data_IF_078370095688
#
_entry.id   IF_078370095688
#
_cell.length_a   1.000
_cell.length_b   1.000
_cell.length_c   1.000
_cell.angle_alpha   90.00
_cell.angle_beta   90.00
_cell.angle_gamma   90.00
#
_symmetry.space_group_name_H-M   'P 1'
#
loop_
_entity.id
_entity.type
_entity.pdbx_description
1 polymer ?
#
# COMPACT_ATOMS: atom_id res chain seq x y z
N UNK A 1 -18.63 -4.41 2.87
CA UNK A 1 -19.07 -3.85 1.74
C UNK A 1 -19.01 -3.72 0.28
N UNK A 2 -19.61 -3.09 -0.69
CA UNK A 2 -20.11 -3.27 -2.01
C UNK A 2 -19.64 -2.26 -2.73
N UNK A 3 -18.87 -2.35 -4.44
CA UNK A 3 -18.54 -1.52 -5.10
C UNK A 3 -19.09 -1.79 -6.77
N UNK A 4 -19.92 -0.74 -7.42
CA UNK A 4 -20.33 -1.60 -8.57
C UNK A 4 -20.15 0.01 -8.99
N UNK A 5 -19.39 -0.39 -10.62
CA UNK A 5 -18.87 0.59 -11.23
C UNK A 5 -19.74 0.38 -12.49
N UNK A 6 -20.20 1.54 -13.31
CA UNK A 6 -21.26 1.69 -14.19
C UNK A 6 -22.66 1.31 -13.55
N UNK A 7 -23.60 1.48 -14.68
CA UNK A 7 -25.52 1.51 -14.65
C UNK A 7 -25.79 0.85 -15.44
N UNK A 8 -27.00 0.09 -15.21
CA UNK A 8 -28.04 -1.07 -15.84
C UNK A 8 -27.30 -1.79 -16.34
N UNK A 9 -26.75 -2.31 -17.89
CA UNK A 9 -26.60 -3.24 -18.64
C UNK A 9 -25.31 -3.54 -18.39
N UNK A 10 -24.21 -2.00 -17.94
CA UNK A 10 -22.95 -2.48 -18.35
C UNK A 10 -22.38 -2.42 -16.57
N UNK A 11 -23.45 -2.83 -15.67
CA UNK A 11 -23.02 -2.34 -14.29
C UNK A 11 -21.84 -3.60 -14.03
N UNK A 12 -20.81 -3.52 -13.35
CA UNK A 12 -19.57 -4.28 -12.93
C UNK A 12 -19.57 -4.42 -11.56
N UNK A 13 -19.80 -5.29 -10.75
CA UNK A 13 -19.76 -5.59 -9.38
C UNK A 13 -18.23 -5.87 -9.13
N UNK A 14 -17.34 -4.62 -8.77
CA UNK A 14 -16.48 -5.01 -8.68
C UNK A 14 -16.12 -5.66 -6.98
N UNK A 15 -17.04 -5.06 -6.27
CA UNK A 15 -16.67 -6.03 -4.75
C UNK A 15 -18.06 -6.00 -4.23
N UNK A 16 -17.83 -7.64 -3.64
CA UNK A 16 -19.43 -8.02 -3.26
C UNK A 16 -18.79 -8.61 -1.63
N UNK A 17 -19.54 -7.96 -1.14
CA UNK A 17 -19.33 -8.70 0.57
C UNK A 17 -18.11 -8.52 0.90
N UNK A 18 -17.63 -7.58 0.66
CA UNK A 18 -15.99 -7.74 1.81
C UNK A 18 -16.30 -7.33 2.44
N UNK A 19 -15.82 -7.80 4.03
CA UNK A 19 -15.96 -7.35 5.40
C UNK A 19 -14.73 -8.21 5.57
N UNK A 20 -13.43 -7.52 6.23
CA UNK A 20 -12.24 -8.20 7.52
C UNK A 20 -12.06 -6.34 7.93
N UNK A 21 -10.72 -6.83 8.97
CA UNK A 21 -10.73 -5.90 9.59
C UNK A 21 -9.31 -6.22 9.62
N UNK A 22 -8.18 -4.82 10.06
CA UNK A 22 -6.92 -5.39 10.22
C UNK A 22 -6.11 -4.70 11.24
N UNK A 23 -5.12 -5.43 11.86
CA UNK A 23 -4.99 -4.76 12.94
C UNK A 23 -3.53 -3.84 13.17
N UNK A 24 -3.35 -3.29 14.35
CA UNK A 24 -1.85 -2.47 13.96
C UNK A 24 -0.30 -3.09 13.94
N UNK A 25 -0.12 -2.94 13.21
CA UNK A 25 1.65 -3.28 13.10
C UNK A 25 1.50 -4.45 12.29
N UNK A 26 -0.10 -4.99 11.58
CA UNK A 26 -0.05 -5.97 11.11
C UNK A 26 0.49 -5.94 9.80
N UNK A 27 1.36 -7.08 8.85
CA UNK A 27 1.40 -7.35 7.59
C UNK A 27 0.68 -8.45 6.96
N UNK A 28 -0.54 -7.55 6.33
CA UNK A 28 -1.44 -8.35 5.20
C UNK A 28 -1.21 -8.46 3.92
N UNK A 29 -1.11 -9.49 3.49
CA UNK A 29 -1.18 -9.60 1.79
C UNK A 29 -2.29 -9.34 1.53
N UNK A 30 -2.60 -9.27 0.20
CA UNK A 30 -4.19 -9.48 -0.49
C UNK A 30 -3.33 -9.76 -1.85
N UNK A 31 -3.94 -11.14 -2.01
CA UNK A 31 -3.93 -11.74 -3.52
C UNK A 31 -4.96 -12.05 -4.21
N UNK A 32 -4.91 -12.82 -5.45
CA UNK A 32 -5.53 -12.89 -6.30
C UNK A 32 -5.45 -12.65 -7.70
N UNK A 33 -6.27 -13.47 -8.63
CA UNK A 33 -5.86 -13.02 -10.06
C UNK A 33 -5.71 -11.59 -10.65
N UNK A 34 -5.85 -11.48 -11.97
CA UNK A 34 -5.77 -9.90 -12.50
C UNK A 34 -7.56 -9.97 -12.72
N UNK A 35 -7.88 -8.90 -12.50
CA UNK A 35 -9.47 -8.14 -12.37
C UNK A 35 -10.25 -8.59 -11.58
N UNK A 36 -9.94 -9.24 -9.93
CA UNK A 36 -10.87 -10.17 -9.27
C UNK A 36 -10.70 -8.92 -8.12
N UNK A 37 -10.62 -7.72 -8.14
CA UNK A 37 -11.37 -6.81 -7.41
C UNK A 37 -9.79 -6.13 -6.52
N UNK A 38 -8.77 -6.78 -6.67
CA UNK A 38 -7.81 -6.09 -5.35
C UNK A 38 -7.34 -4.81 -4.99
N UNK A 39 -7.56 -3.79 -6.85
CA UNK A 39 -6.66 -2.73 -6.75
C UNK A 39 -8.42 -1.86 -6.62
N UNK A 40 -9.54 -2.45 -7.04
CA UNK A 40 -10.91 -1.37 -6.40
C UNK A 40 -11.06 -1.97 -4.76
N UNK A 41 -10.38 -2.58 -3.87
CA UNK A 41 -10.29 -2.84 -2.89
C UNK A 41 -9.43 -1.67 -2.05
N UNK A 42 -8.34 -1.84 -3.06
CA UNK A 42 -7.25 -1.06 -2.26
C UNK A 42 -7.28 0.75 -2.83
N UNK A 43 -8.50 1.31 -3.28
CA UNK A 43 -9.01 2.44 -4.04
C UNK A 43 -10.21 2.65 -2.42
N UNK A 44 -10.66 1.62 -2.21
CA UNK A 44 -11.58 1.80 -1.27
C UNK A 44 -10.88 1.79 0.16
N UNK A 45 -10.04 1.58 0.51
CA UNK A 45 -9.22 1.32 1.81
C UNK A 45 -8.38 2.77 1.58
N UNK A 46 -8.08 2.85 0.75
CA UNK A 46 -7.05 4.06 0.41
C UNK A 46 -7.81 5.77 0.14
N UNK A 47 -8.76 5.42 0.17
CA UNK A 47 -10.01 6.40 0.64
C UNK A 47 -9.80 7.02 -1.11
N UNK A 48 -9.57 6.68 -2.30
CA UNK A 48 -9.57 6.91 -3.33
C UNK A 48 -10.49 7.26 -3.93
N UNK A 49 -11.51 5.94 -3.28
CA UNK A 49 -12.76 5.90 -4.03
C UNK A 49 -13.65 5.56 -2.98
N UNK A 50 -15.21 5.98 -3.38
CA UNK A 50 -15.94 6.03 -2.37
C UNK A 50 -16.96 3.83 -2.40
N UNK A 51 -17.06 3.23 -1.51
CA UNK A 51 -17.98 2.04 -1.51
C UNK A 51 -19.76 2.74 -2.08
N UNK A 52 -20.24 1.87 -2.70
CA UNK A 52 -21.46 1.69 -3.33
C UNK A 52 -22.49 1.76 -2.03
N UNK A 53 -21.76 0.61 -1.68
CA UNK A 53 -22.84 0.74 -0.17
C UNK A 53 -21.79 -0.31 1.07
N UNK A 54 -21.90 -0.75 1.95
CA UNK A 54 -21.18 -0.58 3.44
C UNK A 54 -19.84 0.71 3.84
N UNK A 55 -19.35 0.17 4.68
CA UNK A 55 -18.31 1.48 5.28
C UNK A 55 -16.54 0.57 5.51
N UNK A 56 -16.47 1.71 5.43
CA UNK A 56 -15.29 1.65 5.87
C UNK A 56 -14.28 2.47 6.94
N UNK A 57 -13.62 1.62 8.21
CA UNK A 57 -13.55 2.20 9.65
C UNK A 57 -12.25 2.48 9.35
N UNK A 58 -11.22 3.67 9.53
CA UNK A 58 -9.53 3.66 9.85
C UNK A 58 -9.58 4.85 11.20
N UNK A 59 -9.11 4.05 12.16
CA UNK A 59 -8.44 4.12 13.66
C UNK A 59 -10.08 4.69 14.10
N UNK A 60 -11.11 3.82 13.99
CA UNK A 60 -12.22 3.93 14.86
C UNK A 60 -12.62 5.00 14.10
N UNK A 61 -12.71 5.67 12.89
CA UNK A 61 -13.06 6.89 12.05
C UNK A 61 -14.61 6.08 11.07
N UNK A 62 -15.69 6.48 11.07
CA UNK A 62 -16.30 5.93 9.56
C UNK A 62 -15.98 7.12 8.53
N UNK A 63 -14.85 6.33 7.59
CA UNK A 63 -14.75 7.50 6.70
C UNK A 63 -15.67 7.56 5.32
N UNK A 64 -16.65 7.05 5.35
CA UNK A 64 -17.98 7.38 4.39
C UNK A 64 -18.86 8.62 4.55
N UNK A 65 -18.83 9.06 6.34
CA UNK A 65 -19.39 10.00 6.72
C UNK A 65 -18.35 11.88 6.39
N UNK A 66 -17.35 11.32 6.15
CA UNK A 66 -15.87 12.92 5.74
C UNK A 66 -16.23 13.14 4.66
N UNK A 67 -16.58 14.36 4.66
CA UNK A 67 -16.57 15.49 3.25
C UNK A 67 -15.48 15.20 1.99
N UNK A 68 -15.52 15.59 1.03
CA UNK A 68 -13.94 15.17 0.06
C UNK A 68 -12.75 15.92 1.12
N UNK A 69 -12.87 17.10 1.45
CA UNK A 69 -11.44 17.69 1.97
C UNK A 69 -11.26 17.12 3.03
N UNK A 70 -12.04 16.93 4.25
CA UNK A 70 -12.06 15.79 5.36
C UNK A 70 -11.38 14.60 4.74
N UNK A 71 -11.80 14.22 3.66
CA UNK A 71 -11.31 12.96 3.64
C UNK A 71 -10.16 12.96 2.85
N UNK A 72 -9.54 14.34 1.92
CA UNK A 72 -8.32 14.05 1.55
C UNK A 72 -6.88 14.75 2.66
N UNK A 73 -7.69 15.04 3.59
CA UNK A 73 -6.92 15.34 4.79
C UNK A 73 -6.78 14.03 5.77
N UNK A 74 -7.40 13.74 5.85
CA UNK A 74 -7.28 12.07 6.62
C UNK A 74 -6.32 11.40 6.05
N UNK A 75 -6.68 11.00 4.41
CA UNK A 75 -5.90 10.17 3.82
C UNK A 75 -4.47 10.81 4.31
N UNK A 76 -4.01 12.12 3.56
CA UNK A 76 -2.83 12.69 3.71
C UNK A 76 -2.15 12.25 5.12
N UNK A 77 -2.71 12.05 6.45
CA UNK A 77 -2.69 12.10 7.43
C UNK A 77 -1.68 10.61 8.22
N UNK A 78 -3.19 9.96 7.42
CA UNK A 78 -3.27 8.18 7.48
C UNK A 78 -3.51 7.31 7.32
N UNK A 79 -2.67 7.35 5.79
CA UNK A 79 -2.10 6.67 4.92
C UNK A 79 -1.12 7.13 4.19
N UNK A 80 -0.04 5.97 3.73
CA UNK A 80 0.89 6.21 3.05
C UNK A 80 1.14 5.23 1.66
N UNK A 81 1.02 5.45 0.83
CA UNK A 81 1.25 4.71 -0.92
C UNK A 81 2.46 4.41 -1.35
N UNK A 82 2.16 3.54 -1.49
CA UNK A 82 3.85 2.62 -2.27
C UNK A 82 2.98 1.79 -3.22
N UNK A 83 3.60 2.49 -4.84
CA UNK A 83 3.24 1.84 -6.13
C UNK A 83 4.29 1.20 -6.93
N UNK A 84 3.39 0.06 -7.94
CA UNK A 84 4.31 -0.60 -8.49
C UNK A 84 5.40 0.12 -9.29
N UNK A 85 5.04 1.62 -9.96
CA UNK A 85 6.16 2.22 -10.04
C UNK A 85 6.26 3.19 -8.96
N UNK A 86 7.67 3.95 -8.88
CA UNK A 86 8.11 4.26 -7.28
C UNK A 86 7.30 5.83 -7.54
N UNK A 87 6.56 6.57 -8.85
CA UNK A 87 6.58 7.65 -9.26
C UNK A 87 7.06 8.87 -8.31
N UNK A 88 8.36 8.70 -8.61
CA UNK A 88 9.13 10.39 -8.14
C UNK A 88 8.90 11.42 -8.99
N UNK A 89 8.66 12.37 -8.84
CA UNK A 89 9.23 13.43 -9.58
C UNK A 89 10.53 13.60 -10.25
N UNK A 90 10.81 13.46 -11.35
CA UNK A 90 12.17 13.21 -11.88
C UNK A 90 12.94 14.23 -11.42
N UNK A 91 12.66 15.72 -11.85
CA UNK A 91 13.28 17.05 -11.34
C UNK A 91 14.06 17.39 -9.91
N UNK A 92 12.74 16.40 -8.93
CA UNK A 92 13.07 16.82 -7.89
C UNK A 92 14.28 15.67 -7.04
N UNK A 93 14.94 15.98 -6.20
CA UNK A 93 16.14 15.34 -5.33
C UNK A 93 15.18 13.90 -4.94
N UNK A 94 15.60 12.92 -3.99
CA UNK A 94 14.80 12.14 -3.12
C UNK A 94 14.46 12.57 -2.11
N UNK A 95 15.19 13.24 -1.33
CA UNK A 95 14.67 14.10 -0.16
C UNK A 95 13.38 14.99 -0.32
N UNK A 96 13.40 15.78 -1.87
CA UNK A 96 12.12 16.62 -2.01
C UNK A 96 11.31 15.69 -1.90
N UNK A 97 11.58 14.44 -3.41
CA UNK A 97 10.02 13.69 -3.24
C UNK A 97 9.79 13.16 -1.69
N UNK A 98 10.56 12.63 -0.82
CA UNK A 98 10.00 12.01 0.48
C UNK A 98 9.28 12.87 0.85
N UNK A 99 9.69 14.44 1.16
CA UNK A 99 8.76 15.46 1.92
C UNK A 99 7.73 16.00 0.74
N UNK A 100 7.17 15.45 -0.37
CA UNK A 100 6.20 15.85 -0.78
C UNK A 100 4.76 15.47 0.15
N UNK A 101 4.44 14.61 0.52
CA UNK A 101 3.28 14.76 1.27
C UNK A 101 2.90 15.40 2.68
N UNK A 102 4.30 16.01 3.35
CA UNK A 102 4.26 17.02 4.23
C UNK A 102 4.07 18.09 4.39
N UNK A 103 4.75 18.59 3.01
CA UNK A 103 4.21 19.98 2.05
C UNK A 103 2.92 20.13 1.85
N UNK A 104 2.29 19.55 1.11
CA UNK A 104 0.49 19.12 1.37
C UNK A 104 -0.13 20.26 2.51
N UNK A 105 0.12 19.51 3.85
CA UNK A 105 -0.52 19.83 5.12
C UNK A 105 0.49 21.25 5.50
N UNK A 106 1.64 21.25 6.09
CA UNK A 106 2.09 21.74 6.30
C UNK A 106 3.74 21.37 6.80
N UNK A 107 4.68 22.53 6.06
CA UNK A 107 6.05 22.36 5.94
C UNK A 107 6.29 22.76 7.80
N UNK A 108 6.63 21.87 8.30
CA UNK A 108 7.47 22.36 9.92
C UNK A 108 8.99 22.29 9.75
N UNK A 109 9.68 22.60 10.77
CA UNK A 109 11.26 22.71 10.50
C UNK A 109 11.70 21.13 10.81
N UNK A 110 11.34 20.26 11.11
CA UNK A 110 11.47 18.89 11.82
C UNK A 110 11.06 18.12 10.68
N UNK A 111 10.46 18.47 9.72
CA UNK A 111 10.25 17.59 8.51
C UNK A 111 11.45 16.81 8.05
N UNK A 112 12.55 18.08 7.03
CA UNK A 112 13.46 17.56 6.48
C UNK A 112 14.61 16.66 7.71
N UNK A 113 14.80 16.81 8.67
CA UNK A 113 15.33 15.98 9.59
C UNK A 113 14.50 14.75 9.56
N UNK A 114 13.22 14.50 9.60
CA UNK A 114 12.77 13.09 9.77
C UNK A 114 12.42 12.72 8.44
N UNK A 115 12.79 13.51 7.47
CA UNK A 115 12.97 12.70 5.99
C UNK A 115 14.50 12.02 6.16
N UNK A 116 15.27 13.06 6.44
CA UNK A 116 16.51 12.07 5.75
C UNK A 116 16.64 11.13 7.10
N UNK A 117 15.89 11.23 8.12
CA UNK A 117 16.05 10.02 9.21
C UNK A 117 15.27 8.56 8.18
N UNK A 118 14.40 8.66 8.00
CA UNK A 118 13.89 8.05 7.15
C UNK A 118 14.86 7.70 6.14
N UNK A 119 15.50 8.00 5.44
CA UNK A 119 16.35 7.66 4.27
C UNK A 119 17.25 6.88 4.47
N UNK A 120 17.96 7.04 5.64
CA UNK A 120 18.94 6.76 6.40
C UNK A 120 18.23 5.40 6.74
N UNK A 121 16.90 4.93 7.12
CA UNK A 121 16.74 4.14 7.68
C UNK A 121 16.48 2.68 6.27
N UNK A 122 15.91 3.39 5.08
CA UNK A 122 15.65 2.74 3.63
C UNK A 122 17.23 2.48 3.60
N UNK A 123 18.01 2.99 4.03
CA UNK A 123 19.64 2.93 2.99
C UNK A 123 20.08 3.69 1.66
N UNK A 124 19.65 5.36 2.00
CA UNK A 124 19.46 5.60 0.97
C UNK A 124 20.32 7.68 1.42
N UNK A 125 20.87 7.54 2.29
CA UNK A 125 21.63 8.37 2.80
C UNK A 125 22.62 8.98 1.86
N UNK A 126 23.55 8.53 0.85
CA UNK A 126 24.06 8.88 -0.02
C UNK A 126 23.10 9.27 -1.55
N UNK A 127 22.33 8.93 -1.36
CA UNK A 127 21.37 9.06 -2.77
C UNK A 127 20.17 10.08 -2.59
N UNK A 128 20.17 10.87 -1.42
CA UNK A 128 19.08 12.21 -0.95
C UNK A 128 19.19 13.32 -1.59
N UNK A 129 20.32 13.63 -1.79
CA UNK A 129 20.29 14.66 -2.90
C UNK A 129 20.86 14.58 -4.31
N UNK A 130 20.67 13.18 -4.91
CA UNK A 130 20.45 13.10 -6.31
C UNK A 130 19.16 13.17 -6.50
N UNK A 131 18.78 13.44 -8.19
CA UNK A 131 17.87 13.55 -8.62
C UNK A 131 17.22 12.31 -8.68
N UNK A 132 15.80 12.14 -8.78
CA UNK A 132 14.84 10.99 -8.84
C UNK A 132 15.16 10.50 -10.20
N UNK A 133 15.61 10.62 -11.24
CA UNK A 133 15.99 10.18 -12.78
C UNK A 133 17.48 9.97 -12.91
N UNK A 134 18.36 9.92 -11.60
CA UNK A 134 19.55 9.87 -11.09
C UNK A 134 19.58 8.45 -10.53
N UNK A 135 18.94 7.69 -9.86
CA UNK A 135 18.60 6.87 -9.23
C UNK A 135 18.22 5.73 -9.88
N UNK A 136 18.73 4.42 -9.43
CA UNK A 136 18.06 3.57 -9.83
C UNK A 136 16.81 2.45 -9.16
N UNK A 137 16.25 1.89 -10.17
CA UNK A 137 14.45 1.24 -9.86
C UNK A 137 14.51 1.01 -8.34
N UNK A 138 15.46 0.17 -8.07
CA UNK A 138 15.43 -0.13 -6.42
C UNK A 138 15.63 0.82 -5.71
N UNK A 139 16.61 1.59 -5.21
CA UNK A 139 16.77 3.48 -4.95
C UNK A 139 15.05 3.77 -5.01
N UNK A 140 14.82 4.13 -6.26
CA UNK A 140 13.25 4.55 -6.43
C UNK A 140 12.34 3.96 -5.33
N UNK A 141 12.37 2.95 -5.71
CA UNK A 141 11.10 2.24 -4.90
C UNK A 141 11.66 2.17 -2.90
N UNK A 142 12.40 1.98 -2.57
CA UNK A 142 12.89 2.82 -1.16
C UNK A 142 12.70 4.50 -0.95
N UNK A 143 13.19 5.12 -2.20
CA UNK A 143 12.47 6.70 -1.56
C UNK A 143 11.35 6.70 -1.89
N UNK A 144 10.55 5.69 -2.62
CA UNK A 144 8.88 5.57 -2.54
C UNK A 144 8.16 5.02 -0.65
N UNK A 145 8.85 4.22 -0.42
CA UNK A 145 8.53 3.83 0.78
C UNK A 145 8.63 4.74 1.80
N UNK A 146 9.94 5.57 1.64
CA UNK A 146 10.27 6.62 2.89
C UNK A 146 9.35 7.73 2.52
N UNK A 147 9.12 8.15 1.90
CA UNK A 147 7.82 9.30 0.97
C UNK A 147 6.52 8.59 1.77
N UNK A 148 6.34 7.37 1.70
CA UNK A 148 4.86 6.82 2.40
C UNK A 148 5.15 6.66 3.86
N UNK A 149 6.08 7.03 4.22
CA UNK A 149 5.84 6.95 5.83
C UNK A 149 6.13 8.24 6.11
N UNK A 150 5.90 9.50 5.62
CA UNK A 150 7.36 11.02 6.34
C UNK A 150 5.75 11.19 7.35
N UNK A 151 4.74 11.01 6.63
CA UNK A 151 3.62 11.28 7.95
C UNK A 151 3.28 10.82 9.11
N UNK A 152 4.17 9.68 9.20
CA UNK A 152 3.52 8.32 10.17
C UNK A 152 2.64 8.32 10.23
N UNK A 153 2.03 7.10 9.06
CA UNK A 153 0.30 7.05 9.00
C UNK A 153 0.37 5.67 9.80
N UNK A 154 -1.38 5.26 9.76
CA UNK A 154 -1.27 4.43 10.46
C UNK A 154 -1.43 3.09 9.98
N UNK A 155 -0.93 3.52 8.15
CA UNK A 155 -1.29 2.09 7.36
C UNK A 155 -0.76 2.21 6.22
N UNK A 156 0.50 1.62 5.65
CA UNK A 156 0.96 1.88 4.56
C UNK A 156 0.24 0.90 3.03
N UNK A 157 -0.46 1.46 2.26
CA UNK A 157 -1.00 0.41 1.08
C UNK A 157 0.22 0.27 0.02
N UNK A 158 0.08 -0.62 -0.42
CA UNK A 158 1.29 -1.01 -1.30
C UNK A 158 0.57 -1.90 -2.67
N UNK A 159 0.81 -0.97 -3.57
CA UNK A 159 0.12 -1.50 -4.51
C UNK A 159 1.24 -2.42 -5.73
N UNK A 160 1.65 -3.75 -5.94
CA UNK A 160 2.40 -4.81 -6.46
C UNK A 160 4.06 -4.13 -6.20
N UNK A 161 4.34 -3.39 -5.20
CA UNK A 161 5.25 -3.08 -4.73
C UNK A 161 6.95 -3.30 -5.42
N UNK A 162 6.78 -4.78 -5.41
CA UNK A 162 8.33 -5.47 -6.24
C UNK A 162 7.84 -5.84 -8.22
N UNK A 163 6.65 -5.73 -8.11
CA UNK A 163 6.39 -5.96 -9.76
C UNK A 163 7.00 -5.72 -11.05
N UNK A 164 7.77 -4.11 -10.89
CA UNK A 164 8.83 -3.46 -11.84
C UNK A 164 10.27 -3.74 -11.48
N UNK A 165 10.83 -5.00 -10.38
CA UNK A 165 11.91 -4.94 -9.91
C UNK A 165 12.17 -6.59 -10.52
N UNK A 166 13.72 -6.43 -10.31
CA UNK A 166 14.35 -7.65 -10.58
C UNK A 166 14.10 -8.76 -8.99
N UNK A 167 14.71 -9.94 -9.26
CA UNK A 167 14.00 -10.69 -7.96
C UNK A 167 15.11 -10.52 -7.05
N UNK A 168 16.51 -10.07 -6.93
CA UNK A 168 17.23 -9.71 -6.05
C UNK A 168 16.85 -8.50 -5.38
N UNK A 169 17.00 -7.37 -6.24
CA UNK A 169 16.13 -5.90 -5.62
C UNK A 169 15.05 -6.20 -5.04
N UNK A 170 13.85 -7.15 -5.27
CA UNK A 170 12.64 -7.27 -4.82
C UNK A 170 12.65 -7.87 -3.90
N UNK A 171 13.02 -8.68 -3.47
CA UNK A 171 13.95 -9.59 -2.15
C UNK A 171 14.06 -8.26 -1.13
N UNK A 172 15.22 -7.52 -1.43
CA UNK A 172 15.36 -6.58 -0.56
C UNK A 172 14.25 -5.77 -0.32
N UNK A 173 13.51 -5.11 -0.83
CA UNK A 173 12.31 -4.54 -0.87
C UNK A 173 11.28 -5.44 0.06
N UNK A 174 11.26 -6.33 -0.04
CA UNK A 174 10.04 -6.95 0.59
C UNK A 174 10.49 -7.29 2.18
N UNK A 175 11.89 -7.85 2.54
CA UNK A 175 12.75 -7.60 3.71
C UNK A 175 12.91 -6.16 4.45
N UNK A 176 12.78 -5.13 3.51
CA UNK A 176 12.77 -3.78 4.36
C UNK A 176 11.39 -3.67 4.66
N UNK A 177 10.21 -3.92 4.12
CA UNK A 177 8.67 -3.89 4.03
C UNK A 177 8.51 -4.70 5.82
N UNK A 178 9.12 -5.89 5.75
CA UNK A 178 8.70 -6.75 6.81
C UNK A 178 9.69 -6.19 8.35
N UNK A 179 10.79 -5.29 7.48
CA UNK A 179 12.13 -5.19 8.75
C UNK A 179 11.56 -3.74 9.82
N UNK A 180 10.47 -2.59 8.57
CA UNK A 180 9.65 -1.48 8.98
C UNK A 180 8.48 -1.90 10.17
N UNK A 181 7.35 -3.34 9.62
CA UNK A 181 6.53 -3.64 10.06
C UNK A 181 6.87 -4.19 11.38
N UNK A 182 8.06 -4.74 11.43
CA UNK A 182 8.45 -5.04 12.78
C UNK A 182 9.11 -4.06 13.84
N UNK A 183 10.00 -3.72 13.18
CA UNK A 183 10.93 -2.27 14.45
C UNK A 183 10.24 -0.99 14.49
N UNK A 184 9.14 -1.13 13.57
CA UNK A 184 8.50 0.78 13.46
C UNK A 184 7.33 -0.05 14.29
N UNK A 185 6.36 -1.25 14.33
CA UNK A 185 5.19 -1.43 14.54
C UNK A 185 4.57 -0.67 12.99
N UNK A 186 4.60 -0.79 12.29
CA UNK A 186 4.14 -0.22 10.90
C UNK A 186 2.86 -1.12 10.40
N UNK A 187 1.64 -0.98 10.26
CA UNK A 187 0.80 -1.84 9.48
C UNK A 187 1.02 -1.78 8.06
N UNK A 188 1.32 -2.38 7.52
CA UNK A 188 1.05 -2.72 5.88
C UNK A 188 0.08 -3.68 5.01
N UNK A 189 -0.76 -2.94 4.22
CA UNK A 189 -1.48 -3.54 3.09
C UNK A 189 -0.91 -3.74 2.08
N UNK A 190 -0.69 -4.73 1.65
CA UNK A 190 0.16 -5.25 0.11
C UNK A 190 -0.43 -6.21 -0.55
N UNK A 191 -0.72 -5.52 -1.88
CA UNK A 191 -1.92 -6.04 -2.98
C UNK A 191 -0.56 -6.36 -4.08
N UNK A 192 -0.94 -7.87 -4.03
CA UNK A 192 0.42 -8.50 -5.20
C UNK A 192 -0.35 -10.04 -5.62
N UNK A 193 0.27 -10.24 -6.78
CA UNK A 193 0.23 -11.18 -7.47
C UNK A 193 1.34 -12.79 -6.88
N UNK A 194 1.97 -12.14 -6.49
CA UNK A 194 2.83 -12.90 -6.27
C UNK A 194 3.53 -12.98 -4.45
N UNK A 195 2.61 -14.22 -4.22
CA UNK A 195 2.72 -14.45 -2.43
C UNK A 195 3.79 -15.19 -1.96
N UNK A 196 4.32 -15.85 -2.65
CA UNK A 196 5.75 -16.69 -2.56
C UNK A 196 6.76 -16.03 -2.06
N UNK A 197 6.97 -13.96 -3.06
CA UNK A 197 7.58 -13.36 -2.79
C UNK A 197 7.94 -12.72 -1.45
N UNK A 198 6.85 -12.55 -0.68
CA UNK A 198 6.68 -12.48 0.63
C UNK A 198 6.40 -13.45 2.20
N UNK A 199 6.95 -14.80 1.43
CA UNK A 199 7.24 -15.90 2.43
C UNK A 199 5.98 -15.33 3.61
N UNK A 200 6.48 -15.97 4.69
CA UNK A 200 5.78 -16.09 5.80
C UNK A 200 5.23 -14.33 6.20
N UNK A 201 4.02 -14.06 6.24
CA UNK A 201 3.36 -12.55 6.48
C UNK A 201 2.34 -13.39 7.62
N UNK A 202 1.93 -11.45 9.06
CA UNK A 202 0.69 -11.89 9.70
C UNK A 202 -0.26 -12.70 8.69
N UNK A 203 -1.64 -12.36 7.91
CA UNK A 203 -2.43 -13.08 7.54
C UNK A 203 -2.19 -12.86 6.06
N UNK A 204 -3.07 -13.57 5.15
CA UNK A 204 -3.36 -13.33 3.57
C UNK A 204 -4.95 -13.38 3.24
N UNK A 205 -5.20 -12.14 2.36
CA UNK A 205 -6.47 -12.37 1.84
C UNK A 205 -6.80 -12.71 0.57
N UNK A 206 -7.60 -13.72 0.02
CA UNK A 206 -7.37 -14.06 -1.28
C UNK A 206 -9.41 -13.23 -1.91
N UNK A 207 -8.48 -12.28 -2.89
CA UNK A 207 -10.01 -12.47 -3.73
C UNK A 207 -10.05 -12.67 -4.66
N UNK A 208 -11.16 -13.28 -5.15
CA UNK A 208 -11.83 -14.12 -5.86
C UNK A 208 -13.54 -13.50 -6.51
N UNK A 209 -13.33 -12.76 -7.64
CA UNK A 209 -14.75 -12.50 -8.19
C UNK A 209 -15.15 -11.45 -7.61
N UNK A 210 -14.39 -10.55 -6.67
CA UNK A 210 -14.60 -9.16 -6.12
C UNK A 210 -15.10 -9.75 -4.47
N UNK A 211 -14.79 -11.26 -3.99
CA UNK A 211 -15.27 -10.99 -2.89
C UNK A 211 -13.69 -11.37 -2.13
N UNK A 212 -13.89 -11.39 -0.42
CA UNK A 212 -12.55 -11.65 0.32
C UNK A 212 -12.57 -12.62 1.27
N UNK A 213 -11.79 -13.72 0.80
CA UNK A 213 -11.52 -15.40 1.80
C UNK A 213 -10.33 -14.83 2.63
N UNK A 214 -10.64 -14.99 4.18
CA UNK A 214 -9.45 -15.57 5.09
C UNK A 214 -8.70 -16.16 5.17
N UNK A 215 -7.80 -16.85 4.90
CA UNK A 215 -7.35 -18.11 5.11
C UNK A 215 -7.64 -19.41 4.72
N UNK A 216 -8.33 -19.32 3.87
CA UNK A 216 -8.17 -20.88 3.00
C UNK A 216 -7.86 -21.27 1.47
N UNK A 217 -6.31 -21.71 1.85
CA UNK A 217 -5.51 -22.07 0.74
C UNK A 217 -4.74 -23.28 1.05
N UNK A 218 -4.98 -24.09 2.08
CA UNK A 218 -4.28 -25.34 2.14
C UNK A 218 -5.27 -26.93 2.10
N UNK A 219 -6.28 -26.88 1.83
CA UNK A 219 -7.03 -27.83 1.66
C UNK A 219 -7.94 -28.12 -0.13
N UNK A 220 -7.15 -29.31 -0.73
CA UNK A 220 -7.54 -29.51 -2.26
C UNK A 220 -6.98 -29.24 -2.91
N UNK A 221 -5.70 -30.03 -3.44
CA UNK A 221 -5.39 -30.74 -4.59
C UNK A 221 -5.05 -32.02 -4.00
N UNK A 222 -5.82 -32.85 -3.77
CA UNK A 222 -5.54 -34.54 -3.88
C UNK A 222 -5.64 -34.93 -5.27
N UNK A 223 -4.89 -34.88 -6.05
CA UNK A 223 -4.70 -35.58 -7.42
C UNK A 223 -4.79 -37.14 -7.27
N UNK A 224 -6.21 -37.46 -6.72
CA UNK A 224 -6.35 -39.51 -7.24
C UNK A 224 -6.18 -39.25 -8.86
N UNK A 225 -4.80 -39.86 -8.68
CA UNK A 225 -4.30 -40.82 -9.89
C UNK A 225 -5.39 -42.13 -9.91
N UNK A 226 -5.96 -42.22 -10.99
CA UNK A 226 -6.24 -43.32 -11.22
C UNK A 226 -5.62 -43.84 -12.28
#
# INVERSE_FOLDING_TARGET
MNKVYGEGETAVNALRDVSFSVKKGELLLIVGSSGSGKSTLLNMIGLLDRPTSGKVFLDGVDTTMLNDNELSSFRNSKLGFVFQFANLLSDLTVLENTLLPRKIQRTDKTAVDEAKKLLRTVGLEKQMNNRANKISGGQAQRAAIARGLINSPSIVLADEPTGNLDSVTAEIIVQLMKSLAKKLGQTFIIVTHDKHQFGEVDRVITIKDGRAFVGEEQRGMEVTAS
#
